data_IF_586248388849
#
_entry.id   IF_586248388849
#
_cell.length_a   1.000
_cell.length_b   1.000
_cell.length_c   1.000
_cell.angle_alpha   90.00
_cell.angle_beta   90.00
_cell.angle_gamma   90.00
#
_symmetry.space_group_name_H-M   'P 1'
#
loop_
_entity.id
_entity.type
_entity.pdbx_description
1 polymer ?
#
# COMPACT_ATOMS: atom_id res chain seq x y z
N UNK A 1 -7.97 -14.87 9.32
CA UNK A 1 -6.52 -15.24 8.05
C UNK A 1 -5.16 -14.08 8.05
N UNK A 2 -3.93 -14.23 7.88
CA UNK A 2 -3.05 -13.16 7.37
C UNK A 2 -3.08 -13.27 5.99
N UNK A 3 -2.61 -12.24 5.54
CA UNK A 3 -2.60 -11.98 4.00
C UNK A 3 -0.65 -11.49 3.66
N UNK A 4 -0.87 -12.00 2.25
CA UNK A 4 0.24 -11.94 1.78
C UNK A 4 0.24 -10.79 0.90
N UNK A 5 0.51 -9.27 0.95
CA UNK A 5 0.85 -7.96 0.63
C UNK A 5 1.97 -7.99 -0.13
N UNK A 6 1.51 -7.18 -1.35
CA UNK A 6 3.03 -6.70 -2.19
C UNK A 6 2.86 -5.10 -1.81
N UNK A 7 3.68 -4.29 -1.55
CA UNK A 7 3.57 -2.72 -1.07
C UNK A 7 4.90 -2.29 -2.26
N UNK A 8 4.00 -1.46 -2.89
CA UNK A 8 4.43 -1.27 -4.39
C UNK A 8 5.00 0.90 -4.12
N UNK A 9 5.61 0.35 -3.74
CA UNK A 9 6.18 1.82 -3.06
C UNK A 9 6.74 2.00 -2.00
N UNK A 10 8.54 2.14 -1.88
CA UNK A 10 8.84 2.24 -0.10
C UNK A 10 9.27 3.61 0.11
N UNK A 11 8.51 4.44 -0.39
CA UNK A 11 7.84 5.66 0.36
C UNK A 11 7.85 5.78 1.92
N UNK A 12 7.38 7.22 2.59
CA UNK A 12 7.19 7.48 3.48
C UNK A 12 5.80 6.42 4.12
N UNK A 13 4.61 6.51 3.03
CA UNK A 13 2.85 5.55 3.65
C UNK A 13 4.02 4.32 3.36
N UNK A 14 4.39 3.83 2.02
CA UNK A 14 4.53 2.58 1.79
C UNK A 14 5.11 1.82 3.21
N UNK A 15 5.91 2.32 4.02
CA UNK A 15 7.40 2.21 4.43
C UNK A 15 6.07 1.73 6.34
N UNK A 16 5.24 2.80 6.34
CA UNK A 16 4.83 3.06 7.35
C UNK A 16 3.80 1.65 7.29
N UNK A 17 2.77 1.57 6.45
CA UNK A 17 2.04 0.79 5.89
C UNK A 17 2.56 -0.93 6.18
N UNK A 18 3.44 -0.86 5.03
CA UNK A 18 4.17 -1.91 5.27
C UNK A 18 5.24 -2.70 6.32
N UNK A 19 5.58 -1.81 6.99
CA UNK A 19 6.36 -1.83 8.09
C UNK A 19 4.99 -2.65 9.66
N UNK A 20 3.85 -1.55 9.69
CA UNK A 20 3.30 -2.32 10.75
C UNK A 20 2.38 -3.11 10.04
N UNK A 21 2.18 -4.00 8.86
CA UNK A 21 1.13 -4.95 8.50
C UNK A 21 2.59 -5.97 8.50
N UNK A 22 3.85 -5.76 8.17
CA UNK A 22 4.68 -6.89 8.67
C UNK A 22 4.39 -7.33 10.18
N UNK A 23 4.88 -6.33 10.81
CA UNK A 23 4.62 -6.31 12.53
C UNK A 23 3.23 -7.08 13.01
N UNK A 24 2.79 -6.94 12.18
CA UNK A 24 0.78 -7.84 12.78
C UNK A 24 1.08 -9.04 12.02
N UNK A 25 1.87 -9.37 11.24
CA UNK A 25 1.68 -10.65 11.17
C UNK A 25 1.52 -11.06 10.05
N UNK A 26 1.17 -10.13 8.85
CA UNK A 26 0.90 -10.33 7.85
C UNK A 26 2.51 -10.21 6.88
N UNK A 27 2.29 -11.20 5.41
CA UNK A 27 3.53 -11.10 4.60
C UNK A 27 3.49 -10.13 4.14
N UNK A 28 4.60 -9.80 4.34
CA UNK A 28 4.86 -8.28 3.38
C UNK A 28 6.30 -8.26 2.33
N UNK A 29 5.95 -7.66 1.16
CA UNK A 29 6.90 -7.81 0.14
C UNK A 29 6.80 -5.93 -0.20
N UNK A 30 7.89 -5.72 -0.03
CA UNK A 30 7.63 -4.20 -0.40
C UNK A 30 8.86 -4.12 -1.64
N UNK A 31 8.43 -3.33 -2.36
CA UNK A 31 9.37 -3.16 -3.93
C UNK A 31 9.80 -1.43 -3.70
N UNK A 32 10.72 -1.25 -4.45
CA UNK A 32 11.07 -0.13 -4.44
C UNK A 32 11.93 -0.36 -5.70
N UNK A 33 12.11 0.78 -6.81
CA UNK A 33 12.57 0.63 -8.21
C UNK A 33 14.09 0.45 -7.84
N UNK A 34 14.90 1.25 -7.21
CA UNK A 34 16.25 1.54 -7.00
C UNK A 34 16.74 0.19 -5.82
N UNK A 35 17.53 -0.53 -6.97
CA UNK A 35 18.48 -1.47 -6.29
C UNK A 35 19.11 -1.12 -4.34
N UNK A 36 20.04 0.11 -4.67
CA UNK A 36 20.71 0.39 -3.36
C UNK A 36 19.59 0.80 -2.41
N UNK A 37 18.60 1.36 -2.19
CA UNK A 37 17.03 1.43 -1.70
C UNK A 37 16.95 0.21 -1.09
N UNK A 38 16.36 -0.68 -1.92
CA UNK A 38 15.66 -1.28 -1.74
C UNK A 38 16.98 -2.85 -1.24
N UNK A 39 17.71 -2.89 -1.11
CA UNK A 39 19.07 -3.43 -0.77
C UNK A 39 19.37 -2.64 1.09
N UNK A 40 19.46 -1.78 1.42
CA UNK A 40 19.28 -0.92 2.62
C UNK A 40 18.44 -0.87 3.37
N UNK A 41 17.21 -1.30 2.76
CA UNK A 41 16.08 -1.48 3.55
C UNK A 41 15.79 -2.79 4.00
N UNK A 42 16.20 -3.96 3.21
CA UNK A 42 16.26 -5.58 3.39
C UNK A 42 16.99 -5.16 4.77
N UNK A 43 18.90 -5.01 4.57
CA UNK A 43 19.59 -5.06 5.67
C UNK A 43 19.11 -4.53 6.90
N UNK A 44 18.69 -3.27 7.04
CA UNK A 44 18.24 -2.51 8.12
C UNK A 44 17.33 -2.61 8.58
N UNK A 45 15.82 -3.26 7.80
CA UNK A 45 14.53 -3.44 8.08
C UNK A 45 13.76 -2.02 8.08
N UNK A 46 12.51 -1.81 8.27
CA UNK A 46 11.58 -0.49 8.06
C UNK A 46 12.29 0.16 9.80
N UNK A 47 12.10 1.34 10.25
CA UNK A 47 12.10 1.69 11.92
C UNK A 47 11.45 3.02 11.48
N UNK A 48 10.64 2.77 12.30
CA UNK A 48 8.91 3.76 12.39
C UNK A 48 9.08 4.63 13.71
N UNK A 49 9.52 5.73 13.65
CA UNK A 49 9.04 6.90 14.98
C UNK A 49 7.81 6.93 14.88
N UNK A 50 6.94 6.59 16.00
CA UNK A 50 6.10 6.91 16.11
C UNK A 50 5.38 8.03 17.01
N UNK A 51 3.73 8.61 16.99
CA UNK A 51 4.03 9.82 17.36
C UNK A 51 4.13 9.72 19.17
N UNK A 52 4.13 9.06 19.67
CA UNK A 52 4.16 8.23 21.09
C UNK A 52 5.68 8.49 21.54
N UNK A 53 6.67 8.96 20.21
CA UNK A 53 8.24 8.77 20.64
C UNK A 53 8.67 7.48 20.19
N UNK A 54 7.77 6.51 20.88
CA UNK A 54 8.64 5.04 20.20
C UNK A 54 9.50 4.84 18.83
N UNK A 55 10.23 4.25 19.24
CA UNK A 55 10.69 3.56 17.81
C UNK A 55 10.13 1.77 17.26
N UNK A 56 9.80 1.96 16.45
CA UNK A 56 9.60 0.13 16.03
C UNK A 56 10.50 0.07 15.23
N UNK A 57 10.92 -0.88 14.94
CA UNK A 57 11.50 -1.76 14.54
C UNK A 57 11.25 -3.13 13.71
N UNK A 58 11.45 -3.50 12.58
CA UNK A 58 10.57 -4.62 11.62
C UNK A 58 11.47 -4.92 10.31
N UNK A 59 11.91 -6.50 10.18
CA UNK A 59 12.64 -7.07 9.32
C UNK A 59 11.30 -7.30 7.97
N UNK A 60 12.12 -6.66 7.13
CA UNK A 60 10.98 -6.90 5.83
C UNK A 60 11.80 -7.51 4.39
N UNK A 61 10.92 -8.09 3.56
CA UNK A 61 12.06 -8.26 2.57
C UNK A 61 11.48 -7.68 1.17
N UNK A 62 12.46 -7.44 0.86
CA UNK A 62 12.23 -6.33 -0.43
C UNK A 62 13.07 -6.76 -1.78
N UNK A 63 12.37 -5.55 -2.80
CA UNK A 63 12.63 -6.16 -4.09
C UNK A 63 12.48 -4.88 -5.26
N UNK A 64 13.44 -5.21 -6.14
CA UNK A 64 13.06 -3.93 -7.29
C UNK A 64 12.11 -4.07 -8.07
N UNK A 65 11.26 -5.45 -8.17
CA UNK A 65 10.42 -5.31 -9.44
C UNK A 65 9.50 -7.00 -8.70
N UNK A 66 8.10 -6.84 -8.73
CA UNK A 66 7.07 -8.14 -8.49
C UNK A 66 7.57 -8.76 -9.73
N UNK A 67 7.63 -10.01 -9.30
CA UNK A 67 7.39 -11.58 -10.75
C UNK A 67 6.13 -12.50 -10.16
N UNK A 68 5.82 -13.08 -11.16
CA UNK A 68 4.91 -14.17 -11.33
C UNK A 68 4.60 -14.83 -9.72
N UNK A 69 5.83 -14.99 -9.19
CA UNK A 69 6.98 -15.99 -8.17
C UNK A 69 6.23 -16.07 -6.81
N UNK A 70 6.01 -14.52 -6.48
CA UNK A 70 5.84 -13.73 -5.75
C UNK A 70 4.95 -13.82 -4.86
N UNK A 71 3.01 -14.13 -5.60
CA UNK A 71 2.15 -14.44 -5.68
C UNK A 71 1.62 -14.02 -4.47
N UNK A 72 1.15 -12.61 -4.46
CA UNK A 72 0.74 -11.92 -3.43
C UNK A 72 -1.08 -12.08 -3.55
N UNK A 73 -1.68 -11.94 -2.30
CA UNK A 73 -3.09 -11.94 -2.40
C UNK A 73 -3.54 -10.36 -2.39
N UNK A 74 -2.92 -9.01 -2.44
CA UNK A 74 -2.98 -8.09 -2.20
C UNK A 74 -1.54 -7.18 -2.99
N UNK A 75 -2.15 -6.05 -4.23
CA UNK A 75 -1.02 -5.32 -4.14
C UNK A 75 -1.50 -3.78 -3.59
N UNK A 76 -0.86 -3.41 -2.61
CA UNK A 76 -0.96 -1.97 -2.34
C UNK A 76 0.26 -1.00 -3.44
N UNK A 77 -0.72 0.03 -3.82
CA UNK A 77 0.34 1.03 -4.29
C UNK A 77 0.49 2.45 -3.47
N UNK A 78 1.45 2.40 -3.37
CA UNK A 78 2.01 3.89 -2.69
C UNK A 78 2.87 4.72 -2.92
N UNK A 79 3.03 4.59 -4.18
CA UNK A 79 4.03 5.36 -4.90
C UNK A 79 3.34 6.91 -5.35
N UNK A 80 3.62 7.52 -5.87
CA UNK A 80 3.57 9.23 -6.45
C UNK A 80 2.47 9.20 -7.37
N UNK A 81 1.73 9.85 -7.41
CA UNK A 81 1.07 9.76 -8.86
C UNK A 81 1.73 9.64 -10.22
N UNK A 82 2.87 10.65 -10.37
CA UNK A 82 3.62 10.70 -11.62
C UNK A 82 4.29 9.00 -11.85
N UNK A 83 4.11 8.45 -10.86
CA UNK A 83 4.95 6.55 -10.89
C UNK A 83 3.67 5.78 -11.13
N UNK A 84 2.18 6.07 -11.58
CA UNK A 84 1.08 5.26 -11.43
C UNK A 84 1.33 4.45 -12.77
N UNK A 85 1.54 5.40 -13.90
CA UNK A 85 1.59 4.22 -15.26
C UNK A 85 2.35 3.76 -15.15
N UNK A 86 3.88 4.07 -14.53
CA UNK A 86 5.01 2.81 -14.95
C UNK A 86 4.65 1.78 -14.15
N UNK A 87 3.94 1.99 -12.92
CA UNK A 87 3.51 0.81 -12.04
C UNK A 87 2.49 0.27 -12.99
N UNK A 88 1.48 0.44 -13.49
CA UNK A 88 0.57 0.11 -13.79
C UNK A 88 1.29 -1.11 -15.05
N UNK A 89 1.82 -0.56 -16.09
CA UNK A 89 2.93 -1.23 -16.89
C UNK A 89 3.35 -2.21 -16.47
N UNK A 90 4.15 -2.52 -15.13
CA UNK A 90 5.02 -3.23 -14.49
C UNK A 90 4.24 -4.54 -13.98
N UNK A 91 2.56 -4.38 -13.24
CA UNK A 91 1.80 -5.38 -12.69
C UNK A 91 1.41 -5.95 -13.99
N UNK A 92 1.06 -5.10 -15.27
CA UNK A 92 0.15 -5.90 -16.47
C UNK A 92 1.84 -7.19 -16.61
N UNK A 93 3.05 -6.30 -16.87
CA UNK A 93 4.34 -7.48 -17.20
C UNK A 93 4.40 -8.77 -16.17
N UNK A 94 4.12 -8.80 -15.11
CA UNK A 94 4.16 -9.64 -13.92
C UNK A 94 3.01 -10.51 -14.20
N UNK A 95 2.47 -10.64 -14.84
CA UNK A 95 1.35 -11.15 -14.63
C UNK A 95 0.42 -11.22 -13.09
N UNK A 96 0.44 -9.81 -12.83
CA UNK A 96 -0.53 -9.83 -11.74
C UNK A 96 -2.18 -9.18 -12.14
N UNK A 97 -2.34 -9.42 -13.02
CA UNK A 97 -3.52 -9.14 -13.77
C UNK A 97 -4.96 -9.18 -13.07
N UNK A 98 -4.76 -10.40 -12.12
CA UNK A 98 -5.87 -11.15 -11.63
C UNK A 98 -6.04 -10.86 -9.65
N UNK A 99 -4.86 -10.05 -9.55
CA UNK A 99 -4.83 -10.32 -8.17
C UNK A 99 -5.10 -8.77 -7.70
N UNK A 100 -6.13 -8.55 -6.77
CA UNK A 100 -6.61 -7.17 -6.57
C UNK A 100 -5.23 -6.19 -5.93
N UNK A 101 -5.75 -4.97 -6.88
CA UNK A 101 -5.09 -3.79 -6.72
C UNK A 101 -5.74 -2.88 -5.87
N UNK A 102 -4.88 -2.58 -5.10
CA UNK A 102 -5.59 -1.44 -3.90
C UNK A 102 -4.56 0.08 -4.29
N UNK A 103 -4.94 1.29 -4.88
CA UNK A 103 -4.68 2.35 -4.49
C UNK A 103 -4.67 2.96 -3.84
N UNK A 104 -3.90 3.37 -2.75
CA UNK A 104 -3.47 4.12 -1.49
C UNK A 104 -3.02 5.65 -1.76
N UNK A 105 -2.86 6.49 -2.74
CA UNK A 105 -2.40 7.32 -3.14
C UNK A 105 -3.23 8.49 -2.86
N UNK A 106 -2.84 9.99 -3.09
CA UNK A 106 -4.02 10.58 -2.94
C UNK A 106 -3.90 11.45 -4.25
N UNK A 107 -5.18 11.87 -3.98
CA UNK A 107 -5.14 12.96 -5.39
C UNK A 107 -6.40 12.00 -6.47
N UNK A 108 -6.83 12.35 -7.33
CA UNK A 108 -7.57 11.81 -8.46
C UNK A 108 -6.69 11.24 -9.47
N UNK A 109 -7.61 11.01 -10.52
CA UNK A 109 -6.79 9.66 -11.93
C UNK A 109 -5.69 8.54 -11.37
N UNK A 110 -5.62 8.68 -10.66
CA UNK A 110 -4.75 7.11 -10.29
C UNK A 110 -5.53 5.99 -10.57
N UNK A 111 -7.09 5.66 -9.97
CA UNK A 111 -7.61 4.66 -10.41
C UNK A 111 -7.72 4.66 -12.06
N UNK A 112 -7.82 5.40 -12.61
CA UNK A 112 -7.98 5.40 -13.85
C UNK A 112 -6.96 5.30 -14.53
N UNK A 113 -6.00 5.68 -14.25
CA UNK A 113 -4.51 5.30 -14.87
C UNK A 113 -4.09 3.59 -14.74
N UNK A 114 -4.90 3.36 -13.62
CA UNK A 114 -4.57 1.89 -13.22
C UNK A 114 -5.70 1.15 -13.97
N UNK A 115 -6.81 1.42 -14.21
CA UNK A 115 -7.85 0.68 -14.87
C UNK A 115 -7.61 0.58 -16.69
N UNK A 116 -7.06 1.85 -16.80
CA UNK A 116 -6.29 2.13 -18.48
C UNK A 116 -5.88 0.81 -18.70
N UNK A 117 -5.27 -0.14 -17.95
CA UNK A 117 -4.16 -1.44 -18.01
C UNK A 117 -4.40 -2.60 -17.47
N UNK A 118 -5.32 -2.41 -16.58
CA UNK A 118 -5.05 -3.72 -15.27
C UNK A 118 -6.96 -3.88 -15.61
N UNK A 119 -7.08 -4.95 -15.11
CA UNK A 119 -8.56 -5.01 -15.24
C UNK A 119 -9.49 -4.28 -14.40
N UNK A 120 -10.77 -3.78 -14.74
CA UNK A 120 -10.96 -2.79 -13.65
C UNK A 120 -11.99 -3.53 -12.17
N UNK A 121 -12.24 -5.01 -12.34
CA UNK A 121 -12.65 -5.90 -11.22
C UNK A 121 -11.79 -6.19 -10.03
N UNK A 122 -10.02 -5.64 -10.63
CA UNK A 122 -8.57 -5.80 -9.85
C UNK A 122 -8.86 -4.64 -8.95
N UNK A 123 -9.25 -3.67 -9.51
CA UNK A 123 -8.85 -2.52 -8.85
C UNK A 123 -9.76 -2.26 -7.37
N UNK A 124 -9.11 -1.68 -5.98
CA UNK A 124 -9.89 -0.84 -5.12
C UNK A 124 -9.23 0.30 -5.05
N UNK A 125 -9.99 1.33 -4.66
CA UNK A 125 -9.76 2.66 -4.16
C UNK A 125 -9.70 2.61 -2.96
N UNK A 126 -8.34 4.10 -2.56
CA UNK A 126 -8.50 3.83 -0.81
C UNK A 126 -7.72 5.30 -1.13
N UNK A 127 -8.08 5.78 0.05
CA UNK A 127 -7.28 7.19 0.57
C UNK A 127 -6.95 7.02 2.32
N UNK A 128 -6.17 8.08 2.40
CA UNK A 128 -5.56 8.10 3.70
C UNK A 128 -5.35 9.12 4.64
N UNK A 129 -5.82 9.45 5.39
CA UNK A 129 -4.77 11.22 6.21
C UNK A 129 -3.93 10.70 7.46
N UNK A 130 -3.40 9.32 7.44
CA UNK A 130 -2.01 9.08 7.61
C UNK A 130 -1.16 9.76 7.23
N UNK A 131 -0.49 10.68 8.10
CA UNK A 131 0.59 11.68 7.67
C UNK A 131 2.25 10.95 8.24
N UNK A 132 3.25 10.48 7.29
CA UNK A 132 4.34 10.22 7.80
C UNK A 132 5.56 11.01 7.26
N UNK A 133 6.92 11.02 7.35
CA UNK A 133 7.86 11.58 6.27
C UNK A 133 8.99 10.64 6.81
N UNK A 134 9.50 10.60 5.44
CA UNK A 134 10.95 9.46 5.33
C UNK A 134 11.99 10.56 5.74
N UNK A 135 12.70 9.76 6.59
CA UNK A 135 14.09 10.13 7.13
C UNK A 135 15.04 9.70 6.73
N UNK A 136 15.00 8.71 6.15
CA UNK A 136 16.11 7.84 5.06
C UNK A 136 15.15 6.64 4.44
N UNK A 137 16.47 5.79 4.00
CA UNK A 137 15.63 4.36 3.61
C UNK A 137 14.89 3.66 4.32
N UNK A 138 13.93 2.80 4.35
CA UNK A 138 13.61 2.70 5.50
C UNK A 138 13.05 3.21 6.87
N UNK A 139 13.10 4.24 7.14
CA UNK A 139 13.46 5.06 7.74
C UNK A 139 12.00 6.36 8.01
N UNK A 140 10.73 5.98 8.92
CA UNK A 140 9.99 7.11 8.91
C UNK A 140 9.41 7.63 9.87
N UNK A 141 9.23 8.52 10.00
CA UNK A 141 8.14 9.36 10.82
C UNK A 141 6.76 9.28 11.23
N UNK A 142 6.13 8.66 11.97
CA UNK A 142 4.79 8.85 11.67
C UNK A 142 4.49 10.04 12.60
N UNK A 143 3.62 11.07 11.64
CA UNK A 143 3.61 12.19 12.18
C UNK A 143 2.39 12.94 12.34
N UNK A 144 0.99 11.72 11.78
CA UNK A 144 -0.17 12.29 12.17
C UNK A 144 -0.98 10.95 11.82
N UNK A 145 -1.51 10.68 12.92
CA UNK A 145 -2.59 9.31 12.81
C UNK A 145 -3.92 9.28 12.46
N UNK A 146 -4.32 8.94 11.27
CA UNK A 146 -5.68 9.36 10.62
C UNK A 146 -6.82 8.81 10.25
N UNK A 147 -7.42 8.37 9.51
CA UNK A 147 -8.57 7.47 9.03
C UNK A 147 -7.98 6.69 7.46
N UNK A 148 -8.47 5.52 7.55
CA UNK A 148 -8.00 5.02 5.79
C UNK A 148 -9.56 4.89 5.69
N UNK A 149 -9.95 5.10 4.21
CA UNK A 149 -11.33 4.43 3.37
C UNK A 149 -10.73 4.22 2.16
N UNK A 150 -11.28 2.68 2.23
CA UNK A 150 -11.39 2.04 1.21
C UNK A 150 -12.44 1.20 0.11
N UNK A 151 -12.30 1.09 -0.92
CA UNK A 151 -13.79 0.76 -1.34
C UNK A 151 -13.96 0.36 -2.66
N UNK A 152 -15.06 -0.65 -2.98
CA UNK A 152 -14.92 -1.00 -4.30
C UNK A 152 -15.31 0.07 -5.10
N UNK A 153 -15.15 0.07 -6.58
CA UNK A 153 -15.45 1.61 -7.26
C UNK A 153 -16.80 1.50 -7.69
N UNK A 154 -17.34 0.05 -7.69
CA UNK A 154 -19.42 0.33 -7.99
C UNK A 154 -19.94 0.17 -6.47
N UNK A 155 -19.04 0.36 -5.73
CA UNK A 155 -19.60 0.52 -4.20
C UNK A 155 -20.32 -1.15 -3.34
N UNK A 156 -19.79 -1.99 -4.04
CA UNK A 156 -20.11 -3.16 -3.51
C UNK A 156 -19.31 -3.14 -2.35
N UNK A 157 -20.09 -4.23 -1.10
CA UNK A 157 -19.20 -4.60 0.33
C UNK A 157 -18.70 -5.90 -0.56
N UNK A 158 -17.69 -6.04 -0.91
CA UNK A 158 -16.59 -6.86 -1.13
C UNK A 158 -15.82 -8.01 0.34
N UNK A 159 -15.55 -9.50 0.14
CA UNK A 159 -14.99 -10.34 0.91
C UNK A 159 -13.20 -9.50 0.88
N UNK A 160 -12.51 -9.40 -0.37
CA UNK A 160 -11.36 -8.58 -0.42
C UNK A 160 -11.70 -7.58 0.53
N UNK A 161 -12.52 -6.30 0.66
CA UNK A 161 -12.59 -5.41 1.30
C UNK A 161 -12.30 -5.11 2.57
N UNK A 162 -13.13 -6.81 3.43
CA UNK A 162 -13.43 -7.02 4.56
C UNK A 162 -11.51 -7.88 4.48
N UNK A 163 -11.39 -8.50 4.32
CA UNK A 163 -9.92 -8.94 4.68
C UNK A 163 -8.76 -7.46 5.03
N UNK A 164 -8.85 -6.81 3.51
CA UNK A 164 -8.03 -5.96 3.73
C UNK A 164 -8.18 -4.54 4.88
N UNK A 165 -9.17 -4.43 5.05
CA UNK A 165 -9.62 -3.40 6.96
C UNK A 165 -9.37 -4.17 8.03
N UNK A 166 -9.45 -5.99 7.85
CA UNK A 166 -9.29 -6.70 9.31
C UNK A 166 -7.73 -6.51 9.15
N UNK A 167 -6.93 -6.59 7.95
CA UNK A 167 -4.99 -6.46 7.52
C UNK A 167 -5.09 -5.20 8.25
N UNK A 168 -5.38 -3.67 8.21
CA UNK A 168 -5.08 -2.88 8.50
C UNK A 168 -5.16 -2.05 9.97
N UNK A 169 -6.76 -2.80 10.18
CA UNK A 169 -7.04 -2.41 11.82
C UNK A 169 -6.14 -3.51 12.58
N UNK A 170 -5.32 -4.85 12.27
CA UNK A 170 -4.59 -5.69 13.18
C UNK A 170 -3.37 -4.79 12.81
N UNK A 171 -2.85 -4.35 11.94
CA UNK A 171 -1.85 -3.19 12.04
C UNK A 171 -1.55 -2.02 12.23
N UNK A 172 -2.75 -1.44 13.44
CA UNK A 172 -3.53 -0.46 14.01
C UNK A 172 -3.61 1.05 13.23
N UNK A 173 -4.02 0.51 11.89
CA UNK A 173 -5.25 1.91 10.70
C UNK A 173 -6.48 2.00 11.54
N UNK A 174 -6.95 3.45 11.71
CA UNK A 174 -8.23 3.72 11.74
C UNK A 174 -8.74 2.89 10.17
N UNK A 175 -9.71 2.29 9.95
CA UNK A 175 -9.91 1.76 8.66
C UNK A 175 -11.34 1.72 8.67
N UNK A 176 -12.00 2.42 7.53
CA UNK A 176 -13.48 2.22 7.17
C UNK A 176 -13.50 1.81 5.41
N UNK A 177 -14.86 0.95 5.43
CA UNK A 177 -15.33 0.38 4.11
C UNK A 177 -16.25 1.22 3.64
N UNK A 178 -15.94 2.46 2.70
CA UNK A 178 -17.08 2.90 1.86
C UNK A 178 -17.85 2.20 0.82
N UNK A 179 -19.11 2.50 0.74
CA UNK A 179 -19.84 2.21 -0.29
C UNK A 179 -20.01 3.27 -1.58
N UNK A 180 -19.20 3.71 -1.35
CA UNK A 180 -19.06 5.69 -1.98
C UNK A 180 -17.86 6.14 -1.98
N UNK A 181 -16.63 5.32 -2.60
CA UNK A 181 -15.31 5.42 -2.65
C UNK A 181 -15.05 6.67 -3.54
N UNK A 182 -15.44 6.94 -4.49
CA UNK A 182 -15.36 7.84 -5.17
C UNK A 182 -16.18 9.08 -4.24
N UNK A 183 -16.98 9.71 -3.97
CA UNK A 183 -17.44 10.45 -3.01
C UNK A 183 -16.28 11.09 -1.94
N UNK A 184 -15.66 9.92 -1.36
CA UNK A 184 -14.79 10.15 -0.58
C UNK A 184 -12.90 10.73 -1.24
N UNK A 185 -13.09 10.42 -2.16
CA UNK A 185 -11.55 10.42 -3.01
C UNK A 185 -11.68 11.90 -3.43
N UNK A 186 -12.89 12.46 -3.66
CA UNK A 186 -13.22 13.27 -4.10
C UNK A 186 -13.41 14.54 -3.63
N UNK A 187 -14.05 14.30 -2.06
CA UNK A 187 -13.69 15.30 -0.83
C UNK A 187 -12.52 15.68 -0.07
N UNK A 188 -11.33 13.84 -0.29
CA UNK A 188 -10.28 15.01 -0.02
C UNK A 188 -9.22 16.11 -1.17
N UNK A 189 -9.64 16.20 -2.06
CA UNK A 189 -8.81 16.94 -3.00
C UNK A 189 -9.53 18.39 -2.94
#
# INVERSE_FOLDING_TARGET
KLLRIAVVGAGAIGCLFGGRLQRSGESVLLIHHTRSVAADIEKKGIRIREPSRKVVRTRITTRTRLSKYDKPELVLITVKAYDTEGVASLLMKSAMHNVPVLSLQNGLGNVETLEARLRSDSIIAGTTTEAALTTGPGSVTHTGSGMTWIGEMNGRHSERCLAIERAFRRAGFSTLISNNINGVLWAKV
#
